data_IF_516520908526
#
_entry.id   IF_516520908526
#
_cell.length_a   1.000
_cell.length_b   1.000
_cell.length_c   1.000
_cell.angle_alpha   90.00
_cell.angle_beta   90.00
_cell.angle_gamma   90.00
#
_symmetry.space_group_name_H-M   'P 1'
#
loop_
_entity.id
_entity.type
_entity.pdbx_description
1 polymer ?
#
# COMPACT_ATOMS: atom_id res chain seq x y z
N UNK A 1 -24.02 -5.39 -17.25
CA UNK A 1 -23.41 -4.14 -16.99
C UNK A 1 -22.79 -4.58 -15.48
N UNK A 2 -21.93 -4.34 -15.33
CA UNK A 2 -21.03 -4.41 -13.79
C UNK A 2 -21.55 -3.36 -13.55
N UNK A 3 -22.31 -3.21 -12.32
CA UNK A 3 -22.61 -2.73 -10.98
C UNK A 3 -21.36 -2.78 -9.69
N UNK A 4 -21.08 -1.55 -8.67
CA UNK A 4 -20.85 -2.23 -7.48
C UNK A 4 -21.64 -1.88 -7.22
N UNK A 5 -22.12 -2.36 -6.23
CA UNK A 5 -22.90 -3.39 -4.35
C UNK A 5 -23.17 -1.80 -3.77
N UNK A 6 -24.40 -1.55 -3.28
CA UNK A 6 -23.88 -0.36 -2.40
C UNK A 6 -24.17 -1.09 -0.68
N UNK A 7 -23.31 -1.26 -0.24
CA UNK A 7 -23.14 -1.92 1.82
C UNK A 7 -23.26 -0.89 2.39
N UNK A 8 -24.53 -0.32 2.96
CA UNK A 8 -24.73 0.92 3.87
C UNK A 8 -23.80 0.67 5.06
N UNK A 9 -23.47 -0.32 5.92
CA UNK A 9 -22.99 -0.79 6.76
C UNK A 9 -21.38 -0.47 6.69
N UNK A 10 -20.72 -0.69 5.39
CA UNK A 10 -19.15 -0.30 5.41
C UNK A 10 -19.02 1.47 5.06
N UNK A 11 -20.24 1.89 4.52
CA UNK A 11 -20.43 3.48 4.47
C UNK A 11 -20.75 3.87 5.61
N UNK A 12 -21.43 3.52 6.74
CA UNK A 12 -21.31 3.87 8.05
C UNK A 12 -20.01 3.88 8.64
N UNK A 13 -19.39 2.80 8.44
CA UNK A 13 -17.72 2.70 9.00
C UNK A 13 -16.72 3.67 8.74
N UNK A 14 -16.85 3.61 7.22
CA UNK A 14 -16.18 4.59 6.65
C UNK A 14 -17.01 6.03 7.21
N UNK A 15 -17.67 6.56 7.46
CA UNK A 15 -18.04 7.88 8.46
C UNK A 15 -17.55 7.89 9.54
N UNK A 16 -17.75 6.71 10.18
CA UNK A 16 -17.57 7.10 11.53
C UNK A 16 -15.81 6.73 12.05
N UNK A 17 -15.17 6.01 11.07
CA UNK A 17 -13.63 5.89 10.79
C UNK A 17 -13.42 7.58 10.28
N UNK A 18 -13.51 8.38 9.81
CA UNK A 18 -13.53 10.33 9.09
C UNK A 18 -13.69 10.41 10.57
N UNK A 19 -15.03 10.41 11.49
CA UNK A 19 -15.45 10.83 12.22
C UNK A 19 -14.49 11.23 13.76
N UNK A 20 -13.69 9.70 13.62
CA UNK A 20 -12.71 9.62 14.54
C UNK A 20 -11.16 10.42 14.31
N UNK A 21 -11.27 10.52 13.06
CA UNK A 21 -10.32 11.49 12.25
C UNK A 21 -10.32 13.16 12.84
N UNK A 22 -11.45 13.26 12.59
CA UNK A 22 -11.78 15.01 13.00
C UNK A 22 -11.63 15.16 14.06
N UNK A 23 -11.79 14.10 15.30
CA UNK A 23 -12.00 14.02 17.07
C UNK A 23 -9.76 14.06 17.50
N UNK A 24 -9.48 13.62 16.25
CA UNK A 24 -7.82 13.20 16.81
C UNK A 24 -7.23 14.75 16.20
N UNK A 25 -7.74 15.13 14.98
CA UNK A 25 -7.21 16.24 14.12
C UNK A 25 -7.89 17.59 15.80
N UNK A 26 -9.09 17.52 15.89
CA UNK A 26 -9.07 18.57 16.65
C UNK A 26 -8.36 18.77 18.49
N UNK A 27 -8.33 16.95 19.08
CA UNK A 27 -7.04 17.45 20.12
C UNK A 27 -5.89 17.35 19.74
N UNK A 28 -4.89 17.67 18.18
CA UNK A 28 -4.19 18.69 17.84
C UNK A 28 -4.20 19.90 17.90
N UNK A 29 -4.94 20.60 18.51
CA UNK A 29 -5.33 22.39 18.16
C UNK A 29 -5.77 22.66 17.13
N UNK A 30 -6.47 21.70 15.96
CA UNK A 30 -6.79 22.46 14.84
C UNK A 30 -8.34 22.42 14.97
N UNK A 31 -8.92 22.36 15.67
CA UNK A 31 -10.32 22.55 16.35
C UNK A 31 -10.52 23.84 16.87
N UNK A 32 -11.67 24.27 16.47
CA UNK A 32 -12.21 25.93 17.71
C UNK A 32 -12.31 26.24 18.83
N UNK A 33 -11.79 25.01 19.74
CA UNK A 33 -11.83 24.91 20.93
C UNK A 33 -10.44 24.46 21.92
N UNK A 34 -10.03 24.80 22.77
CA UNK A 34 -9.05 24.02 23.59
C UNK A 34 -9.74 22.25 24.32
N UNK A 35 -8.62 21.93 24.27
CA UNK A 35 -9.53 20.57 24.83
C UNK A 35 -9.81 20.25 26.21
N UNK A 36 -9.06 21.40 26.89
CA UNK A 36 -10.01 21.36 28.82
C UNK A 36 -11.25 21.38 28.42
N UNK A 37 -12.65 21.94 27.28
CA UNK A 37 -13.20 21.83 27.76
C UNK A 37 -14.20 20.72 26.92
N UNK A 38 -13.75 20.02 25.85
CA UNK A 38 -14.73 18.68 25.72
C UNK A 38 -14.77 17.76 26.65
N UNK A 39 -16.38 17.82 26.66
CA UNK A 39 -16.95 17.25 27.49
C UNK A 39 -17.08 15.56 26.59
N UNK A 40 -17.41 14.78 27.14
CA UNK A 40 -17.63 13.23 26.89
C UNK A 40 -18.38 12.88 25.55
N UNK A 41 -19.82 14.01 25.69
CA UNK A 41 -20.55 14.30 24.52
C UNK A 41 -20.12 14.90 23.70
N UNK A 42 -19.25 16.23 24.17
CA UNK A 42 -18.68 16.92 22.51
C UNK A 42 -18.23 15.88 21.72
N UNK A 43 -17.46 15.57 22.15
CA UNK A 43 -16.15 14.50 21.66
C UNK A 43 -17.28 13.33 20.86
N UNK A 44 -18.38 12.38 21.28
CA UNK A 44 -19.17 11.31 20.34
C UNK A 44 -20.19 12.33 19.41
N UNK A 45 -20.77 13.49 19.40
CA UNK A 45 -21.10 14.56 18.98
C UNK A 45 -20.43 15.11 17.67
N UNK A 46 -19.13 15.09 18.00
CA UNK A 46 -18.26 15.18 16.92
C UNK A 46 -18.47 14.52 16.14
N UNK A 47 -17.77 13.11 16.49
CA UNK A 47 -17.65 12.09 15.30
C UNK A 47 -19.29 11.35 15.18
N UNK A 48 -19.66 11.91 15.36
CA UNK A 48 -21.23 11.28 14.66
C UNK A 48 -21.31 12.70 14.04
N UNK A 49 -21.36 13.57 14.47
CA UNK A 49 -21.77 14.81 13.04
C UNK A 49 -20.72 14.74 11.88
N UNK A 50 -20.11 14.53 12.27
CA UNK A 50 -18.75 14.00 11.09
C UNK A 50 -18.39 13.19 10.12
N UNK A 51 -19.20 12.22 10.93
CA UNK A 51 -19.06 10.95 10.16
C UNK A 51 -20.01 10.54 9.20
N UNK A 52 -21.80 10.90 9.64
CA UNK A 52 -22.84 11.15 9.19
C UNK A 52 -23.06 12.24 7.77
N UNK A 53 -22.15 13.19 8.05
CA UNK A 53 -22.33 14.08 6.98
C UNK A 53 -21.11 13.54 5.65
N UNK A 54 -20.00 12.72 6.80
CA UNK A 54 -19.28 12.07 5.21
C UNK A 54 -20.16 11.36 4.78
N UNK A 55 -20.73 10.36 5.46
CA UNK A 55 -20.77 9.33 5.08
C UNK A 55 -22.51 9.84 3.52
N UNK A 56 -23.09 10.65 4.28
CA UNK A 56 -23.88 11.04 3.64
C UNK A 56 -23.54 11.82 1.75
N UNK A 57 -22.41 12.55 2.01
CA UNK A 57 -21.72 12.90 1.19
C UNK A 57 -21.05 12.28 -0.03
N UNK A 58 -20.51 10.86 0.42
CA UNK A 58 -20.14 9.49 0.04
C UNK A 58 -21.66 9.32 -0.29
N UNK A 59 -22.33 9.18 0.06
CA UNK A 59 -23.23 8.24 -0.65
C UNK A 59 -23.86 8.53 -2.09
N UNK A 60 -24.11 10.15 -1.79
CA UNK A 60 -24.60 10.66 -3.17
C UNK A 60 -23.39 10.83 -4.01
N UNK A 61 -22.19 10.91 -3.79
CA UNK A 61 -21.22 10.57 -5.11
C UNK A 61 -21.05 9.21 -5.31
N UNK A 62 -21.01 8.18 -4.86
CA UNK A 62 -21.14 6.95 -4.70
C UNK A 62 -22.35 6.59 -6.24
N UNK A 63 -23.51 7.55 -5.83
CA UNK A 63 -24.83 7.03 -6.38
C UNK A 63 -24.64 7.68 -7.96
N UNK A 64 -23.69 8.96 -7.47
CA UNK A 64 -24.05 9.79 -9.08
C UNK A 64 -22.50 8.95 -10.23
N UNK A 65 -21.64 8.48 -9.03
CA UNK A 65 -20.27 7.34 -10.02
C UNK A 65 -21.33 6.13 -11.06
N UNK A 66 -22.13 5.65 -9.86
CA UNK A 66 -23.09 4.55 -10.64
C UNK A 66 -24.34 4.61 -11.69
N UNK A 67 -24.48 5.91 -11.60
CA UNK A 67 -25.50 6.66 -12.99
C UNK A 67 -24.65 6.69 -14.11
N UNK A 68 -23.10 7.16 -13.86
CA UNK A 68 -22.54 7.25 -14.66
C UNK A 68 -21.76 5.99 -15.04
N UNK A 69 -21.87 4.72 -14.28
CA UNK A 69 -21.19 3.80 -14.81
C UNK A 69 -19.33 3.78 -14.15
N UNK A 70 -18.96 4.54 -13.92
CA UNK A 70 -17.83 4.57 -13.47
C UNK A 70 -17.56 3.65 -12.13
N UNK A 71 -16.42 2.72 -12.20
CA UNK A 71 -16.62 1.81 -11.94
C UNK A 71 -14.78 1.46 -11.38
N UNK A 72 -13.86 2.54 -11.66
CA UNK A 72 -12.39 3.04 -11.15
C UNK A 72 -12.27 3.13 -10.03
N UNK A 73 -11.13 2.40 -9.62
CA UNK A 73 -10.10 2.64 -8.37
C UNK A 73 -10.17 4.06 -7.69
N UNK A 74 -9.18 5.08 -8.87
CA UNK A 74 -9.12 6.27 -8.48
C UNK A 74 -10.24 6.83 -8.85
N UNK A 75 -11.43 7.05 -8.77
CA UNK A 75 -12.59 7.79 -9.32
C UNK A 75 -13.10 7.45 -7.62
N UNK A 76 -13.21 6.63 -6.81
CA UNK A 76 -13.74 6.40 -5.62
C UNK A 76 -12.57 7.13 -4.56
N UNK A 77 -11.11 6.72 -5.29
CA UNK A 77 -10.26 7.47 -3.84
C UNK A 77 -10.23 8.75 -4.24
N UNK A 78 -10.83 9.66 -5.62
CA UNK A 78 -11.44 11.14 -5.49
C UNK A 78 -12.23 11.60 -4.95
N UNK A 79 -13.30 10.51 -5.26
CA UNK A 79 -14.81 10.99 -4.72
C UNK A 79 -14.34 11.04 -2.91
N UNK A 80 -13.53 9.71 -1.91
CA UNK A 80 -13.17 10.22 -0.91
C UNK A 80 -12.57 11.16 -0.67
N UNK A 81 -11.79 11.49 -1.39
CA UNK A 81 -10.87 12.83 -1.04
C UNK A 81 -12.03 14.26 -1.38
N UNK A 82 -12.80 14.14 -2.07
CA UNK A 82 -13.85 15.33 -2.39
C UNK A 82 -14.51 15.51 -1.05
N UNK A 83 -15.30 14.08 -0.63
CA UNK A 83 -16.18 14.38 0.59
C UNK A 83 -14.99 14.48 2.29
N UNK A 84 -13.77 14.40 2.15
CA UNK A 84 -13.32 14.77 3.53
C UNK A 84 -12.73 16.20 3.27
N UNK A 85 -12.09 16.59 2.56
CA UNK A 85 -11.38 17.75 2.22
C UNK A 85 -12.61 19.19 3.03
N UNK A 86 -13.74 19.35 1.72
CA UNK A 86 -14.59 20.39 2.77
C UNK A 86 -15.18 20.20 3.82
N UNK A 87 -15.15 18.44 4.32
CA UNK A 87 -15.50 18.68 5.94
C UNK A 87 -14.48 18.80 6.93
N UNK A 88 -13.05 18.71 6.45
CA UNK A 88 -12.27 19.23 7.15
C UNK A 88 -11.97 20.74 7.34
N UNK A 89 -12.25 21.37 5.79
CA UNK A 89 -12.76 22.91 6.00
C UNK A 89 -13.35 23.50 6.95
N UNK A 90 -14.83 22.89 6.75
CA UNK A 90 -15.72 22.92 7.49
C UNK A 90 -15.93 22.72 9.56
N UNK A 91 -14.76 21.98 9.48
CA UNK A 91 -14.50 21.65 11.27
C UNK A 91 -13.68 21.93 11.51
N UNK A 92 -12.43 23.08 10.51
CA UNK A 92 -11.25 23.62 11.33
C UNK A 92 -12.32 25.01 11.89
N UNK A 93 -11.53 25.26 12.72
CA UNK A 93 -11.89 26.71 13.47
C UNK A 93 -11.35 28.12 12.05
N UNK A 94 -11.99 28.96 12.34
CA UNK A 94 -12.34 29.87 10.64
C UNK A 94 -10.69 30.74 11.17
N UNK A 95 -10.73 30.92 12.23
CA UNK A 95 -9.22 31.16 13.10
C UNK A 95 -7.74 30.34 12.46
N UNK A 96 -8.24 28.79 12.44
CA UNK A 96 -7.17 27.97 12.47
C UNK A 96 -6.85 27.80 10.91
N UNK A 97 -7.82 28.30 10.14
CA UNK A 97 -7.37 28.28 8.37
C UNK A 97 -6.54 29.53 8.24
N UNK A 98 -6.79 30.58 8.83
CA UNK A 98 -5.89 31.32 8.60
C UNK A 98 -4.33 31.00 8.83
N UNK A 99 -4.40 30.73 10.29
CA UNK A 99 -2.63 30.09 10.96
C UNK A 99 -2.29 29.33 10.18
N UNK A 100 -2.43 28.48 9.87
CA UNK A 100 -1.99 27.32 8.70
C UNK A 100 -1.47 27.96 8.00
N UNK A 101 -2.48 29.06 7.26
CA UNK A 101 -1.90 29.55 5.99
C UNK A 101 -0.89 30.70 6.49
N UNK A 102 -0.76 31.50 7.13
CA UNK A 102 0.37 32.51 7.91
C UNK A 102 1.19 31.86 7.90
N UNK A 103 1.27 30.38 8.64
CA UNK A 103 2.44 29.80 9.07
C UNK A 103 3.01 29.19 7.74
N UNK A 104 2.74 28.79 6.85
CA UNK A 104 2.99 28.30 5.27
C UNK A 104 2.58 26.83 5.31
N UNK A 105 1.44 26.26 6.66
CA UNK A 105 1.28 24.67 6.48
C UNK A 105 0.26 24.24 6.09
N UNK A 106 -1.00 25.20 5.84
CA UNK A 106 -1.90 25.12 4.82
C UNK A 106 -2.04 23.49 3.67
N UNK A 107 -1.34 23.18 3.18
CA UNK A 107 -0.97 22.40 2.37
C UNK A 107 -1.20 20.89 2.73
N UNK A 108 -0.12 21.08 4.12
CA UNK A 108 0.11 19.81 4.89
C UNK A 108 -1.36 19.41 5.78
N UNK A 109 -1.97 20.72 6.28
CA UNK A 109 -3.10 20.89 6.89
C UNK A 109 -4.21 19.41 6.18
N UNK A 110 -4.28 20.46 4.88
CA UNK A 110 -5.64 19.71 3.62
C UNK A 110 -4.64 18.43 3.25
N UNK A 111 -3.24 18.30 3.43
CA UNK A 111 -2.99 16.41 2.87
C UNK A 111 -3.48 15.92 3.27
N UNK A 112 -3.53 15.95 4.76
CA UNK A 112 -3.97 14.54 5.55
C UNK A 112 -5.66 14.06 5.38
N UNK A 113 -6.08 15.08 5.51
CA UNK A 113 -7.64 14.31 5.22
C UNK A 113 -8.24 13.95 4.28
N UNK A 114 -7.29 14.90 3.15
CA UNK A 114 -7.45 14.87 1.40
C UNK A 114 -6.94 12.92 1.56
N UNK A 115 -5.76 12.54 1.75
CA UNK A 115 -5.22 11.39 1.85
C UNK A 115 -6.17 9.69 2.62
N UNK A 116 -6.89 10.82 3.97
CA UNK A 116 -7.44 9.74 4.83
C UNK A 116 -9.16 9.46 3.52
N UNK A 117 -9.08 10.58 2.98
CA UNK A 117 -10.35 10.44 2.36
C UNK A 117 -10.10 9.43 1.38
N UNK A 118 -9.29 9.83 0.39
CA UNK A 118 -8.85 8.58 -0.28
C UNK A 118 -8.48 7.02 -0.27
N UNK A 119 -8.19 6.80 1.29
CA UNK A 119 -8.05 5.37 2.08
C UNK A 119 -8.91 4.99 2.10
N UNK A 120 -10.41 5.97 2.38
CA UNK A 120 -11.87 5.44 2.77
C UNK A 120 -12.08 4.92 1.26
N UNK A 121 -11.82 5.64 0.33
CA UNK A 121 -12.84 5.99 -0.83
C UNK A 121 -12.09 4.72 -1.51
N UNK A 122 -11.15 4.27 -1.55
CA UNK A 122 -10.19 2.87 -1.94
C UNK A 122 -11.12 1.80 -1.37
N UNK A 123 -11.27 1.16 0.06
CA UNK A 123 -11.33 1.07 0.89
C UNK A 123 -12.75 -0.03 0.66
N UNK A 124 -13.60 1.41 0.88
CA UNK A 124 -15.09 1.34 0.22
C UNK A 124 -15.31 0.59 -0.85
N UNK A 125 -14.58 1.00 -1.96
CA UNK A 125 -14.29 0.00 -3.67
C UNK A 125 -14.13 -1.09 -3.39
N UNK A 126 -13.39 -1.82 -2.56
CA UNK A 126 -13.01 -3.27 -2.67
C UNK A 126 -13.63 -4.01 -2.12
N UNK A 127 -14.37 -3.76 -0.91
CA UNK A 127 -15.30 -3.88 0.04
C UNK A 127 -16.74 -3.90 -0.38
N UNK A 128 -17.38 -3.18 -1.21
CA UNK A 128 -18.46 -2.82 -1.42
C UNK A 128 -18.60 -4.06 -2.96
N UNK A 129 -17.75 -4.87 -3.14
CA UNK A 129 -17.64 -5.62 -4.00
C UNK A 129 -18.39 -4.86 -5.77
N UNK A 130 -17.99 -6.15 -6.64
CA UNK A 130 -18.14 -5.58 -7.74
C UNK A 130 -20.45 -6.83 -8.41
N UNK A 131 -21.10 -5.88 -8.25
CA UNK A 131 -21.90 -6.84 -9.00
C UNK A 131 -22.05 -6.56 -9.83
N UNK A 132 -21.38 -8.23 -10.61
CA UNK A 132 -22.07 -9.10 -11.94
C UNK A 132 -21.88 -10.40 -11.38
N UNK A 133 -21.73 -11.07 -12.58
CA UNK A 133 -21.51 -12.80 -12.26
C UNK A 133 -20.36 -12.79 -11.74
N UNK A 134 -20.64 -13.39 -10.08
CA UNK A 134 -19.41 -13.12 -8.89
C UNK A 134 -18.37 -14.40 -10.44
N UNK A 135 -17.73 -13.43 -10.89
CA UNK A 135 -16.33 -14.57 -11.32
C UNK A 135 -15.71 -15.20 -10.07
N UNK A 136 -16.20 -16.60 -9.70
CA UNK A 136 -16.09 -17.16 -8.94
C UNK A 136 -14.89 -17.28 -8.17
N UNK A 137 -14.14 -16.41 -7.32
CA UNK A 137 -13.09 -15.91 -7.19
C UNK A 137 -12.50 -17.36 -6.51
N UNK A 138 -13.42 -17.74 -5.30
CA UNK A 138 -13.21 -18.86 -4.60
C UNK A 138 -12.58 -19.77 -5.00
N UNK A 139 -13.50 -20.18 -6.21
CA UNK A 139 -13.51 -21.48 -6.92
C UNK A 139 -12.42 -21.13 -7.49
N UNK A 140 -11.76 -19.94 -8.05
CA UNK A 140 -10.74 -20.29 -8.86
C UNK A 140 -9.30 -20.08 -8.04
N UNK A 141 -9.25 -19.50 -6.49
CA UNK A 141 -8.56 -19.52 -5.35
C UNK A 141 -8.73 -21.25 -5.04
N UNK A 142 -9.62 -21.68 -5.16
CA UNK A 142 -9.80 -23.44 -4.51
C UNK A 142 -9.07 -24.35 -5.47
N UNK A 143 -9.32 -24.26 -7.03
CA UNK A 143 -8.73 -24.46 -8.09
C UNK A 143 -7.34 -24.57 -8.25
N UNK A 144 -7.02 -23.36 -7.96
CA UNK A 144 -5.20 -22.64 -7.74
C UNK A 144 -5.08 -23.66 -6.75
N UNK A 145 -5.44 -23.81 -5.30
CA UNK A 145 -5.31 -24.37 -4.26
C UNK A 145 -5.55 -26.20 -4.69
N UNK A 146 -6.06 -26.76 -5.46
CA UNK A 146 -6.52 -28.11 -5.84
C UNK A 146 -5.37 -28.56 -6.68
N UNK A 147 -4.95 -27.31 -7.48
CA UNK A 147 -4.07 -27.55 -8.75
C UNK A 147 -2.44 -27.78 -7.75
N UNK A 148 -2.38 -26.89 -6.45
CA UNK A 148 -1.41 -26.68 -5.75
C UNK A 148 -1.27 -28.15 -4.66
N UNK A 149 -1.98 -28.58 -4.41
CA UNK A 149 -2.16 -29.97 -3.52
C UNK A 149 -1.59 -30.95 -4.31
N UNK A 150 -2.44 -30.92 -5.32
CA UNK A 150 -2.31 -32.58 -6.38
C UNK A 150 -0.79 -32.01 -7.12
N UNK A 151 -0.25 -31.03 -6.87
CA UNK A 151 1.60 -30.74 -7.10
C UNK A 151 2.52 -31.22 -6.03
N UNK A 152 1.96 -31.00 -4.67
CA UNK A 152 2.71 -31.35 -3.48
C UNK A 152 2.60 -32.89 -3.36
N UNK A 153 1.89 -34.01 -3.81
CA UNK A 153 2.49 -34.86 -3.76
C UNK A 153 1.35 -35.56 -2.90
N UNK A 154 0.72 -35.32 -1.92
CA UNK A 154 0.49 -35.44 -0.82
C UNK A 154 -0.79 -36.84 -0.89
N UNK A 155 -0.42 -38.13 -2.16
CA UNK A 155 -1.09 -38.94 -2.43
C UNK A 155 -0.50 -39.95 -1.33
N UNK A 156 -1.80 -40.09 -0.10
CA UNK A 156 -1.98 -40.88 1.15
C UNK A 156 -1.20 -41.89 0.90
N UNK A 157 0.30 -41.95 1.51
CA UNK A 157 0.87 -43.52 1.93
C UNK A 157 -0.30 -44.30 2.61
N UNK A 158 -0.11 -45.84 1.56
CA UNK A 158 -1.16 -47.14 2.26
C UNK A 158 -1.33 -47.62 0.57
N UNK A 159 0.17 -48.42 0.22
CA UNK A 159 0.06 -49.97 -0.06
C UNK A 159 1.86 -50.33 -0.54
N UNK A 160 1.86 -50.99 0.21
CA UNK A 160 3.36 -51.94 0.10
C UNK A 160 3.96 -52.25 -1.31
N UNK A 161 4.95 -51.82 -2.00
CA UNK A 161 5.07 -52.66 -3.20
C UNK A 161 7.17 -53.05 -2.82
N UNK A 162 7.40 -53.86 -2.48
CA UNK A 162 8.99 -54.41 -2.54
C UNK A 162 10.03 -53.50 -3.49
N UNK A 163 10.87 -53.70 -2.84
CA UNK A 163 12.23 -52.34 -3.47
C UNK A 163 12.81 -53.73 -4.47
N UNK A 164 13.56 -53.05 -5.46
CA UNK A 164 14.48 -53.74 -6.21
C UNK A 164 15.77 -52.48 -6.92
N UNK A 165 17.08 -53.68 -6.32
CA UNK A 165 18.10 -52.97 -6.05
C UNK A 165 18.80 -52.63 -7.60
N UNK A 166 19.08 -51.43 -8.13
CA UNK A 166 19.39 -51.33 -9.32
C UNK A 166 19.68 -49.78 -10.30
N UNK A 167 21.23 -49.11 -9.69
CA UNK A 167 21.38 -48.13 -10.40
C UNK A 167 20.78 -46.94 -10.38
N UNK A 168 21.66 -45.92 -9.38
CA UNK A 168 21.67 -44.76 -9.37
C UNK A 168 22.67 -44.13 -10.93
N UNK A 169 21.43 -43.99 -11.72
CA UNK A 169 21.97 -43.54 -13.08
C UNK A 169 21.13 -41.93 -12.54
N UNK A 170 23.09 -40.81 -12.69
CA UNK A 170 22.98 -39.61 -12.88
C UNK A 170 21.94 -39.19 -13.80
N UNK A 171 21.00 -39.36 -14.21
CA UNK A 171 19.86 -38.86 -15.26
C UNK A 171 20.32 -37.84 -15.75
N UNK A 172 21.02 -37.63 -16.70
CA UNK A 172 20.79 -36.16 -17.73
C UNK A 172 19.46 -35.42 -17.69
N UNK A 173 18.81 -34.71 -17.12
CA UNK A 173 18.24 -34.15 -17.39
C UNK A 173 17.88 -33.72 -18.79
N UNK A 174 17.00 -34.97 -19.03
CA UNK A 174 16.04 -34.89 -20.71
C UNK A 174 15.08 -33.63 -20.53
N UNK A 175 15.50 -32.70 -21.42
CA UNK A 175 14.43 -31.57 -21.62
C UNK A 175 13.49 -31.89 -22.64
N UNK A 176 12.69 -32.42 -22.13
CA UNK A 176 11.52 -33.20 -22.65
C UNK A 176 11.01 -32.00 -23.50
N UNK A 177 11.19 -32.34 -24.91
CA UNK A 177 10.43 -31.18 -25.63
C UNK A 177 8.68 -30.90 -25.16
N UNK A 178 8.49 -30.11 -24.91
CA UNK A 178 6.73 -29.52 -24.59
C UNK A 178 7.15 -28.14 -23.77
N UNK A 179 7.71 -28.03 -22.65
CA UNK A 179 7.55 -27.00 -21.63
C UNK A 179 8.60 -25.95 -21.83
N UNK A 180 9.02 -25.26 -22.92
CA UNK A 180 9.78 -24.23 -22.79
C UNK A 180 9.45 -23.51 -21.94
N UNK A 181 10.37 -23.27 -20.68
CA UNK A 181 9.85 -22.06 -19.90
C UNK A 181 9.58 -22.62 -18.43
N UNK A 182 10.23 -24.06 -17.67
CA UNK A 182 9.63 -24.42 -16.81
C UNK A 182 10.62 -24.89 -16.35
N UNK A 183 11.03 -25.25 -15.41
CA UNK A 183 12.04 -26.63 -14.78
C UNK A 183 11.51 -27.17 -13.54
N UNK A 184 12.15 -28.45 -13.53
CA UNK A 184 11.19 -29.21 -12.14
C UNK A 184 12.51 -28.96 -11.20
N UNK A 185 11.92 -28.98 -9.75
CA UNK A 185 13.05 -29.15 -8.53
C UNK A 185 12.30 -29.70 -7.37
N UNK A 186 12.55 -30.78 -7.42
CA UNK A 186 12.12 -31.83 -5.76
C UNK A 186 10.30 -32.02 -5.99
N UNK A 187 10.48 -32.30 -7.84
CA UNK A 187 8.76 -32.59 -7.91
C UNK A 187 7.77 -31.72 -8.25
N UNK A 188 8.41 -30.07 -7.93
CA UNK A 188 7.57 -29.34 -8.32
C UNK A 188 7.96 -28.56 -9.68
N UNK A 189 7.22 -28.31 -10.39
CA UNK A 189 7.02 -27.68 -11.92
C UNK A 189 7.37 -25.74 -11.69
N UNK A 190 8.77 -25.23 -11.60
CA UNK A 190 8.73 -23.94 -11.31
C UNK A 190 8.71 -22.91 -12.87
N UNK A 191 8.21 -21.88 -12.95
CA UNK A 191 8.52 -21.30 -14.05
C UNK A 191 10.06 -20.14 -13.60
N UNK A 192 10.52 -20.69 -15.39
CA UNK A 192 12.06 -20.16 -15.01
C UNK A 192 12.02 -19.30 -16.36
N UNK A 193 10.89 -19.00 -16.50
CA UNK A 193 10.57 -16.63 -17.34
C UNK A 193 11.24 -15.93 -16.51
N UNK A 194 11.30 -14.61 -17.31
CA UNK A 194 11.81 -13.31 -15.81
C UNK A 194 10.68 -12.96 -14.95
N UNK A 195 10.28 -12.74 -14.28
CA UNK A 195 9.94 -12.41 -12.85
C UNK A 195 10.07 -11.12 -12.62
N UNK A 196 8.64 -10.35 -12.04
CA UNK A 196 8.90 -8.77 -11.62
C UNK A 196 8.03 -8.70 -10.43
N UNK A 197 8.20 -7.64 -9.61
CA UNK A 197 7.51 -8.10 -8.09
C UNK A 197 6.22 -6.75 -8.80
N UNK A 198 5.37 -7.74 -8.43
CA UNK A 198 3.56 -7.53 -7.98
C UNK A 198 3.59 -5.87 -7.69
N UNK A 199 2.58 -5.28 -8.84
CA UNK A 199 2.20 -3.90 -8.52
C UNK A 199 0.66 -4.34 -6.99
N UNK A 200 1.05 -3.96 -5.71
CA UNK A 200 0.05 -4.49 -4.77
C UNK A 200 -0.47 -2.71 -3.78
N UNK A 201 -1.25 -2.36 -4.14
CA UNK A 201 -1.62 -0.59 -3.07
C UNK A 201 -2.08 -0.91 -1.68
N UNK A 202 -2.22 -2.58 -1.72
CA UNK A 202 -2.51 -2.92 -0.05
C UNK A 202 -0.95 -3.65 0.35
N UNK A 203 -0.24 -4.30 -0.07
CA UNK A 203 1.56 -4.05 0.32
C UNK A 203 1.98 -3.15 0.29
N UNK A 204 1.81 -1.92 -0.59
CA UNK A 204 2.33 -0.42 -0.54
C UNK A 204 1.93 0.11 0.39
N UNK A 205 0.38 0.23 1.24
CA UNK A 205 -0.13 0.99 2.25
C UNK A 205 0.79 -0.29 3.61
N UNK A 206 0.72 -1.26 3.43
CA UNK A 206 1.20 -1.99 4.65
C UNK A 206 2.78 -1.89 4.82
N UNK A 207 3.50 -2.07 3.88
CA UNK A 207 5.08 -1.80 3.83
C UNK A 207 5.03 -0.24 4.53
N UNK A 208 4.32 0.72 3.91
CA UNK A 208 4.99 2.08 4.28
C UNK A 208 4.14 2.24 5.96
N UNK A 209 3.08 1.64 6.35
CA UNK A 209 2.83 1.76 8.05
C UNK A 209 3.97 0.70 8.86
N UNK A 210 4.50 -0.47 8.39
CA UNK A 210 5.57 -0.88 8.85
C UNK A 210 7.11 -0.07 9.01
N UNK A 211 7.41 0.03 7.73
CA UNK A 211 8.40 1.38 7.51
C UNK A 211 8.13 2.39 8.35
N UNK A 212 7.12 2.77 8.91
CA UNK A 212 7.27 4.34 9.69
C UNK A 212 6.93 3.57 10.66
N UNK A 213 6.60 2.72 11.33
CA UNK A 213 6.88 2.13 12.45
C UNK A 213 8.10 1.53 12.67
N UNK A 214 8.72 1.10 12.57
CA UNK A 214 9.98 0.74 12.61
C UNK A 214 11.04 1.51 12.59
N UNK A 215 11.21 2.68 11.65
CA UNK A 215 11.24 4.00 11.66
C UNK A 215 11.25 4.92 12.81
N UNK A 216 10.00 5.14 13.80
CA UNK A 216 9.96 5.55 15.29
C UNK A 216 10.70 5.17 15.89
N UNK A 217 10.29 3.49 16.02
CA UNK A 217 11.51 2.01 17.06
C UNK A 217 12.85 2.42 17.10
N UNK A 218 13.39 2.80 15.75
CA UNK A 218 14.58 3.41 15.80
C UNK A 218 15.65 4.69 15.95
N UNK A 219 14.54 5.57 15.40
CA UNK A 219 14.75 6.85 16.31
C UNK A 219 14.49 7.17 17.41
N UNK A 220 13.42 6.48 17.82
CA UNK A 220 12.99 6.66 19.56
C UNK A 220 14.31 6.08 20.32
N UNK A 221 15.32 4.47 19.79
CA UNK A 221 16.50 3.69 20.87
C UNK A 221 17.24 5.07 20.62
N UNK A 222 17.39 5.67 19.41
CA UNK A 222 18.51 6.94 19.47
C UNK A 222 18.62 7.80 20.19
N UNK A 223 17.31 8.61 19.82
CA UNK A 223 17.07 9.40 20.75
C UNK A 223 16.89 8.89 22.30
N UNK A 224 16.62 8.58 22.94
CA UNK A 224 17.01 8.13 24.17
C UNK A 224 18.43 7.53 24.52
N UNK A 225 19.08 7.24 23.51
CA UNK A 225 20.46 6.97 23.71
C UNK A 225 21.40 8.05 23.81
N UNK A 226 21.14 9.36 23.16
CA UNK A 226 21.13 10.52 23.03
C UNK A 226 21.12 11.33 23.81
N UNK A 227 20.00 11.21 24.39
CA UNK A 227 19.29 11.73 25.82
C UNK A 227 20.34 10.93 27.33
N UNK A 228 19.81 10.13 27.42
CA UNK A 228 21.12 9.21 28.41
C UNK A 228 22.43 9.74 28.48
N UNK A 229 23.03 9.93 27.27
CA UNK A 229 24.56 10.17 27.06
C UNK A 229 24.52 12.04 27.69
N UNK A 230 23.39 12.65 27.40
CA UNK A 230 23.29 13.73 27.83
C UNK A 230 23.44 14.47 29.59
N UNK A 231 22.41 13.38 30.04
CA UNK A 231 22.36 13.29 31.32
C UNK A 231 23.19 13.13 31.94
N UNK A 232 24.14 11.76 31.55
CA UNK A 232 25.27 11.31 32.23
C UNK A 232 26.80 12.49 32.02
N UNK A 233 26.50 13.08 31.37
CA UNK A 233 27.61 14.14 31.09
C UNK A 233 27.67 15.49 32.18
N UNK A 234 26.09 15.29 32.91
CA UNK A 234 25.78 16.24 33.88
C UNK A 234 25.63 15.83 34.78
N UNK A 235 26.05 14.88 35.52
CA UNK A 235 25.95 14.08 36.51
C UNK A 235 24.51 13.67 36.95
N UNK A 236 23.54 13.53 35.97
CA UNK A 236 22.36 13.51 36.78
C UNK A 236 21.40 12.11 36.70
N UNK A 237 20.76 11.18 37.02
CA UNK A 237 20.11 9.83 36.52
C UNK A 237 18.78 10.16 36.54
N UNK A 238 17.81 9.74 35.30
CA UNK A 238 17.23 9.53 35.59
C UNK A 238 16.22 8.87 36.80
N UNK A 239 14.84 8.99 37.14
CA UNK A 239 14.10 8.21 38.00
C UNK A 239 13.36 7.41 37.33
N UNK A 240 13.09 6.39 37.06
CA UNK A 240 12.64 4.98 36.50
C UNK A 240 10.86 5.83 35.91
N UNK A 241 10.20 6.43 36.90
CA UNK A 241 9.11 7.11 36.78
C UNK A 241 8.76 8.33 35.55
N UNK A 242 9.89 8.89 35.28
CA UNK A 242 10.01 9.93 34.53
C UNK A 242 10.66 9.51 33.29
N UNK A 243 11.42 8.44 33.08
CA UNK A 243 11.64 7.34 31.87
C UNK A 243 10.36 7.00 31.03
N UNK A 244 9.63 6.17 31.59
CA UNK A 244 7.96 5.85 31.09
C UNK A 244 7.15 7.03 30.41
N UNK A 245 7.18 8.10 31.23
CA UNK A 245 6.69 9.36 30.87
C UNK A 245 6.95 9.80 29.42
N UNK A 246 8.50 9.90 29.44
CA UNK A 246 9.29 10.40 28.20
C UNK A 246 8.94 9.45 26.86
N UNK A 247 9.11 8.21 27.48
CA UNK A 247 9.15 7.59 26.42
C UNK A 247 7.84 7.23 25.70
N UNK A 248 6.87 7.00 26.30
CA UNK A 248 5.31 7.44 26.08
C UNK A 248 4.99 8.47 25.39
N UNK A 249 5.17 9.65 26.06
CA UNK A 249 5.13 10.87 25.33
C UNK A 249 5.81 11.15 24.00
N UNK A 250 6.95 10.40 23.83
CA UNK A 250 7.96 10.47 22.48
C UNK A 250 7.67 9.79 21.56
N UNK A 251 6.83 8.43 21.96
CA UNK A 251 6.26 7.43 21.00
C UNK A 251 4.80 8.07 20.34
N UNK A 252 3.97 8.77 21.41
CA UNK A 252 2.59 8.94 20.63
C UNK A 252 2.66 10.44 20.05
N UNK A 253 4.07 11.19 19.69
CA UNK A 253 4.84 12.57 18.96
C UNK A 253 4.98 11.66 17.72
N UNK A 254 6.38 10.77 17.82
CA UNK A 254 6.97 10.04 16.70
C UNK A 254 5.86 8.87 15.78
N UNK A 255 4.80 8.52 16.68
CA UNK A 255 3.79 7.60 16.10
C UNK A 255 3.14 8.58 15.21
N UNK A 256 2.92 9.36 15.28
CA UNK A 256 1.83 11.10 14.80
C UNK A 256 2.90 11.02 13.60
N UNK A 257 3.82 11.60 14.07
CA UNK A 257 4.75 11.88 12.95
C UNK A 257 4.93 10.76 11.69
N UNK A 258 5.35 9.54 12.27
CA UNK A 258 4.85 8.65 11.32
C UNK A 258 4.14 8.47 10.23
N UNK A 259 2.57 8.89 10.90
CA UNK A 259 1.47 9.02 10.04
C UNK A 259 1.49 9.76 9.35
N UNK A 260 2.40 11.25 9.64
CA UNK A 260 2.21 12.47 8.22
C UNK A 260 2.93 11.87 7.38
N UNK A 261 4.97 11.78 7.99
CA UNK A 261 5.80 11.15 6.73
C UNK A 261 5.17 9.80 6.40
N UNK A 262 3.89 9.19 6.51
CA UNK A 262 3.86 7.79 5.57
C UNK A 262 3.20 8.26 4.12
N UNK A 263 3.06 9.18 3.79
CA UNK A 263 2.62 9.41 2.37
C UNK A 263 3.98 9.88 1.71
N UNK A 264 4.54 10.53 1.95
CA UNK A 264 6.08 11.02 1.62
C UNK A 264 6.59 9.76 1.59
N UNK A 265 6.99 8.76 2.32
CA UNK A 265 7.45 7.21 2.02
C UNK A 265 6.73 6.36 1.44
N UNK A 266 5.46 6.23 1.09
CA UNK A 266 4.70 5.68 0.40
C UNK A 266 5.00 6.46 -1.31
N UNK A 267 5.14 7.35 -1.20
CA UNK A 267 5.39 7.91 -2.53
C UNK A 267 6.76 7.20 -3.46
N UNK A 268 8.03 7.78 -1.96
CA UNK A 268 9.23 6.96 -2.38
C UNK A 268 9.50 5.78 -2.47
N UNK A 269 8.99 5.00 -1.81
CA UNK A 269 8.37 3.52 -2.27
C UNK A 269 8.15 3.22 -3.65
N UNK A 270 6.80 3.96 -4.01
CA UNK A 270 6.50 3.94 -5.35
C UNK A 270 7.27 3.88 -6.71
N UNK A 271 7.97 4.69 -5.95
CA UNK A 271 8.82 5.79 -7.18
C UNK A 271 10.10 4.50 -7.07
N UNK A 272 10.57 4.11 -6.21
CA UNK A 272 11.08 3.11 -6.32
C UNK A 272 11.56 2.07 -6.56
N UNK A 273 9.86 1.65 -6.48
CA UNK A 273 8.98 0.31 -7.08
C UNK A 273 8.83 0.17 -8.66
N UNK A 274 8.52 1.48 -9.33
CA UNK A 274 8.32 1.75 -10.41
C UNK A 274 9.82 2.17 -11.58
N UNK A 275 10.73 2.65 -10.60
CA UNK A 275 12.31 2.76 -10.98
C UNK A 275 12.94 0.93 -11.19
N UNK A 276 12.63 0.29 -10.55
CA UNK A 276 13.23 -1.11 -10.12
C UNK A 276 12.33 -1.94 -11.46
N UNK A 277 11.09 -1.67 -11.13
CA UNK A 277 10.32 -2.62 -12.30
C UNK A 277 10.87 -2.05 -13.71
N UNK A 278 11.18 -0.79 -13.87
CA UNK A 278 11.41 -0.46 -15.51
C UNK A 278 12.88 -1.09 -15.79
N UNK A 279 13.74 -1.21 -14.98
CA UNK A 279 14.99 -1.78 -15.36
C UNK A 279 15.09 -3.37 -14.80
N UNK A 280 14.64 -3.93 -14.40
CA UNK A 280 14.37 -5.09 -14.43
C UNK A 280 14.45 -5.81 -12.96
N UNK A 281 14.70 -5.61 -11.94
CA UNK A 281 15.14 -5.32 -10.81
C UNK A 281 14.30 -5.96 -9.71
N UNK A 282 14.33 -6.90 -8.92
CA UNK A 282 13.49 -7.99 -8.36
C UNK A 282 14.26 -8.23 -6.69
N UNK A 283 15.51 -7.81 -6.69
CA UNK A 283 16.07 -8.16 -5.35
C UNK A 283 15.72 -7.39 -4.10
N UNK A 284 16.03 -8.17 -2.83
CA UNK A 284 16.00 -7.53 -1.83
C UNK A 284 16.79 -6.67 -1.89
N UNK A 285 18.02 -6.45 -1.68
CA UNK A 285 19.29 -5.24 -2.03
C UNK A 285 18.51 -4.26 -3.10
N UNK A 286 18.13 -4.84 -4.49
CA UNK A 286 17.78 -3.64 -4.86
C UNK A 286 16.59 -2.97 -4.52
N UNK A 287 15.92 -3.61 -4.22
CA UNK A 287 15.04 -2.69 -3.35
C UNK A 287 14.86 -1.79 -2.16
N UNK A 288 15.92 -2.41 -0.99
CA UNK A 288 16.88 -1.15 -0.55
C UNK A 288 17.58 -0.33 -0.34
N UNK A 289 18.35 -0.58 -1.82
CA UNK A 289 18.61 0.41 -2.21
C UNK A 289 18.01 1.57 -3.32
N UNK A 290 17.14 1.10 -3.36
CA UNK A 290 16.07 2.29 -4.57
C UNK A 290 15.18 2.77 -2.98
N UNK A 291 14.88 2.33 -2.17
CA UNK A 291 14.54 2.77 -1.48
C UNK A 291 15.09 3.92 -0.69
N UNK A 292 16.58 4.07 -0.28
CA UNK A 292 17.41 4.35 0.10
C UNK A 292 17.72 6.09 -1.04
N UNK A 293 17.81 5.63 -2.21
CA UNK A 293 18.01 6.54 -3.39
C UNK A 293 16.62 7.34 -3.88
N UNK A 294 15.79 6.45 -3.38
CA UNK A 294 14.51 7.67 -3.86
C UNK A 294 14.45 8.83 -3.42
N UNK A 295 14.54 8.91 -1.53
CA UNK A 295 14.28 10.65 -0.88
C UNK A 295 15.53 11.28 -1.14
N UNK A 296 16.95 11.01 -1.36
CA UNK A 296 17.97 12.15 -1.76
C UNK A 296 17.37 12.69 -3.65
N UNK A 297 17.37 11.26 -4.37
CA UNK A 297 16.31 12.09 -5.86
C UNK A 297 15.39 13.18 -5.91
N UNK A 298 14.40 12.83 -4.85
CA UNK A 298 13.04 13.62 -4.55
C UNK A 298 13.49 14.66 -3.99
N UNK A 299 14.19 15.12 -2.84
CA UNK A 299 14.91 16.38 -2.30
C UNK A 299 15.49 16.78 -3.80
N UNK A 300 16.25 16.65 -4.73
CA UNK A 300 17.01 17.02 -5.94
C UNK A 300 15.84 17.39 -6.59
N UNK A 301 14.91 16.71 -7.06
CA UNK A 301 14.01 17.25 -7.62
C UNK A 301 13.13 18.33 -7.37
N UNK A 302 12.83 18.44 -6.37
CA UNK A 302 12.34 19.65 -5.34
C UNK A 302 12.77 20.78 -5.34
N UNK A 303 14.26 20.69 -5.77
CA UNK A 303 15.19 22.12 -5.78
C UNK A 303 15.02 22.10 -3.86
N UNK A 304 14.90 21.34 -2.99
CA UNK A 304 15.02 21.02 -1.50
C UNK A 304 14.04 21.60 -0.93
N UNK A 305 12.81 22.14 -1.57
CA UNK A 305 12.02 22.38 -0.87
C UNK A 305 11.66 21.01 -0.03
N UNK A 306 11.36 19.86 0.03
CA UNK A 306 11.02 18.69 0.37
C UNK A 306 12.05 18.40 1.35
N UNK A 307 13.09 19.19 1.43
CA UNK A 307 14.15 18.64 1.80
C UNK A 307 14.26 17.54 3.76
N UNK A 308 13.56 18.36 4.42
CA UNK A 308 13.84 18.16 5.86
C UNK A 308 13.04 16.66 5.69
N UNK A 309 11.50 16.66 5.04
CA UNK A 309 10.65 15.61 5.28
C UNK A 309 11.15 14.40 4.25
N UNK A 310 12.08 14.48 3.71
CA UNK A 310 12.96 13.78 2.93
C UNK A 310 13.76 12.62 3.60
N UNK A 311 14.30 13.64 4.07
CA UNK A 311 15.68 13.05 5.09
C UNK A 311 14.64 12.07 5.97
N UNK A 312 14.27 12.65 6.61
CA UNK A 312 13.22 11.82 7.69
C UNK A 312 12.89 10.56 7.52
N UNK A 313 12.06 11.01 6.42
CA UNK A 313 11.50 10.02 5.52
C UNK A 313 12.60 8.52 5.01
N UNK A 314 13.94 8.84 4.56
CA UNK A 314 14.62 7.87 3.66
C UNK A 314 14.82 6.45 4.83
N UNK A 315 14.79 6.87 5.85
CA UNK A 315 15.28 5.29 6.54
C UNK A 315 13.72 4.33 6.41
N UNK A 316 12.83 5.06 7.20
CA UNK A 316 11.14 4.24 7.23
C UNK A 316 11.03 3.57 4.80
N UNK A 317 11.72 4.67 4.22
CA UNK A 317 11.33 4.46 2.96
C UNK A 317 12.37 3.06 2.27
N UNK A 318 13.55 2.88 3.02
CA UNK A 318 14.42 1.97 2.62
C UNK A 318 13.67 0.66 3.47
N UNK A 319 13.29 0.36 4.91
CA UNK A 319 13.09 -0.61 5.44
C UNK A 319 11.42 -0.66 4.59
N UNK A 320 10.45 0.24 4.34
CA UNK A 320 9.66 -0.16 3.42
C UNK A 320 8.93 -0.67 2.22
N UNK A 321 10.72 -0.22 0.92
CA UNK A 321 10.80 -0.63 -0.22
C UNK A 321 10.98 -2.18 0.23
N UNK A 322 12.05 -2.56 0.97
CA UNK A 322 11.92 -3.97 1.40
C UNK A 322 11.29 -4.56 2.05
N UNK A 323 10.36 -4.55 2.85
CA UNK A 323 8.81 -5.17 3.19
C UNK A 323 8.02 -4.77 2.26
N UNK A 324 7.71 -3.98 1.56
CA UNK A 324 6.91 -3.93 0.17
C UNK A 324 7.23 -5.22 -0.89
N UNK A 325 8.63 -5.29 -0.93
CA UNK A 325 9.20 -5.96 -2.20
C UNK A 325 8.43 -7.77 -1.25
N UNK A 326 8.62 -8.02 0.05
CA UNK A 326 8.47 -9.06 0.79
C UNK A 326 6.54 -9.44 0.20
N UNK A 327 5.85 -8.49 0.78
CA UNK A 327 4.58 -8.49 0.96
C UNK A 327 3.78 -8.64 -0.60
N UNK A 328 4.57 -7.59 -1.97
CA UNK A 328 4.28 -7.64 -3.01
C UNK A 328 4.32 -9.32 -3.72
N UNK A 329 5.30 -9.57 -3.23
CA UNK A 329 5.55 -10.99 -3.84
C UNK A 329 6.14 -10.98 -4.87
N UNK A 330 6.25 -12.11 -5.94
CA UNK A 330 6.88 -12.00 -7.80
C UNK A 330 5.39 -12.45 -8.68
N UNK A 331 5.28 -12.04 -9.64
CA UNK A 331 4.71 -12.18 -10.27
C UNK A 331 5.53 -12.57 -12.13
N UNK A 332 5.34 -13.78 -12.80
CA UNK A 332 5.85 -13.61 -14.07
C UNK A 332 5.71 -12.27 -14.70
N UNK A 333 6.78 -11.44 -15.58
CA UNK A 333 6.71 -10.82 -16.61
C UNK A 333 5.49 -11.15 -18.09
N UNK A 334 4.60 -10.28 -17.81
CA UNK A 334 3.35 -10.47 -18.93
C UNK A 334 4.22 -10.73 -19.86
N UNK A 335 3.82 -11.95 -21.08
CA UNK A 335 4.46 -12.00 -22.20
C UNK A 335 3.06 -11.20 -22.92
N UNK A 336 4.11 -10.42 -23.94
CA UNK A 336 2.97 -9.77 -24.46
C UNK A 336 2.27 -10.14 -25.45
N UNK A 337 0.91 -10.35 -25.55
CA UNK A 337 -0.05 -11.44 -25.53
C UNK A 337 -0.42 -11.51 -27.23
N UNK A 338 -0.12 -12.78 -27.46
CA UNK A 338 -0.30 -13.15 -28.91
C UNK A 338 -0.95 -12.60 -30.18
N UNK A 339 -0.90 -11.68 -30.95
CA UNK A 339 -2.00 -11.13 -31.87
C UNK A 339 -2.61 -11.95 -32.91
N UNK A 340 -3.56 -12.69 -32.30
CA UNK A 340 -4.46 -13.37 -33.04
C UNK A 340 -5.00 -12.89 -34.84
N UNK A 341 -4.08 -12.80 -35.48
CA UNK A 341 -4.39 -12.10 -36.68
C UNK A 341 -5.73 -12.70 -37.49
N UNK A 342 -7.09 -12.52 -37.53
CA UNK A 342 -7.86 -13.22 -38.31
C UNK A 342 -8.52 -13.12 -39.81
N UNK A 343 -7.53 -11.94 -40.21
CA UNK A 343 -7.66 -11.47 -41.81
C UNK A 343 -6.34 -11.42 -42.02
N UNK A 344 -5.86 -11.85 -42.93
CA UNK A 344 -4.30 -11.73 -43.67
C UNK A 344 -3.74 -10.79 -43.82
N UNK A 345 -5.18 -9.62 -44.11
CA UNK A 345 -4.95 -7.96 -44.15
C UNK A 345 -4.47 -7.50 -43.06
N UNK A 346 -4.41 -8.23 -41.65
CA UNK A 346 -4.13 -7.79 -40.80
C UNK A 346 -2.62 -7.89 -40.25
N UNK A 347 -1.87 -8.73 -41.13
CA UNK A 347 -0.61 -8.95 -40.96
C UNK A 347 -0.07 -7.86 -41.21
N UNK A 348 0.68 -7.68 -40.52
CA UNK A 348 1.99 -6.49 -40.30
C UNK A 348 3.11 -7.21 -41.02
N UNK A 349 3.94 -6.20 -41.89
CA UNK A 349 5.55 -6.83 -42.18
C UNK A 349 5.87 -6.97 -40.81
N UNK A 350 7.73 -7.62 -41.48
CA UNK A 350 8.41 -8.04 -40.51
C UNK A 350 8.70 -7.22 -39.52
N UNK A 351 9.17 -5.88 -39.98
CA UNK A 351 9.97 -4.94 -39.09
C UNK A 351 8.44 -3.78 -38.63
N UNK A 352 7.36 -4.30 -38.98
CA UNK A 352 6.35 -3.55 -37.91
C UNK A 352 6.41 -3.25 -36.72
N UNK A 353 6.33 -1.96 -35.94
CA UNK A 353 6.42 -1.98 -34.55
C UNK A 353 5.46 -3.07 -33.79
N UNK A 354 4.35 -3.21 -34.21
CA UNK A 354 3.67 -4.33 -33.43
C UNK A 354 4.01 -5.79 -33.11
N UNK A 355 4.57 -6.18 -34.17
CA UNK A 355 5.61 -7.69 -33.88
C UNK A 355 6.61 -7.47 -32.90
N UNK A 356 7.20 -6.32 -32.60
CA UNK A 356 7.86 -6.28 -31.35
C UNK A 356 7.35 -6.47 -29.78
N UNK A 357 5.79 -6.55 -30.01
CA UNK A 357 4.58 -6.38 -28.67
C UNK A 357 4.55 -7.68 -28.44
N UNK A 358 4.47 -8.91 -29.78
CA UNK A 358 3.86 -10.44 -29.63
C UNK A 358 3.58 -11.10 -30.46
N UNK A 359 3.97 -12.51 -30.55
CA UNK A 359 3.95 -13.12 -31.29
C UNK A 359 2.67 -12.88 -32.08
N UNK A 360 2.12 -12.91 -33.45
CA UNK A 360 1.38 -13.08 -34.46
C UNK A 360 1.16 -14.27 -34.74
N UNK A 361 0.19 -14.97 -34.13
CA UNK A 361 -0.78 -16.10 -34.96
C UNK A 361 -1.61 -15.96 -36.02
N UNK A 362 -1.35 -16.86 -36.71
CA UNK A 362 -2.93 -16.78 -37.92
C UNK A 362 -3.47 -18.03 -37.22
N UNK A 363 -4.79 -17.68 -37.13
CA UNK A 363 -5.99 -18.88 -37.12
C UNK A 363 -7.44 -19.11 -38.09
#
# INVERSE_FOLDING_TARGET
>A
MNRIGTNYLQLLMAGLGFGFYLVVASIRGWGTEPLSDFTNDAVILTILKGGIVFAVMFTVGHWALRQLGIIKAWAYAALGMVCALPLFILHLASGTFSELAATGNLSTGLFVPACIGVAIGLAYRKSAGIDGPTEDLDGMNAAYRRIASAASGETGSGSHGRPGPGHAMFSRASAGAGTVGAFIHEGTEYFAGPLRVRTSLVSLLGATLLGGLLGTLIQGILDLTAYMRGLQGIGKSIRPQNLIDVLVSDLVIKGAVALFTGMPVLILIAIAHFGLRSIGKTGYLAYGLGGLAAAPLMTLVTFGAAGPLVILATLPTLVGAVIYRKLAGLEPVPIAEDIIARNRRDLVGADHARRKAGRVIVS
#
